data_IF_257106847209
#
_entry.id   IF_257106847209
#
_cell.length_a   1.000
_cell.length_b   1.000
_cell.length_c   1.000
_cell.angle_alpha   90.00
_cell.angle_beta   90.00
_cell.angle_gamma   90.00
#
_symmetry.space_group_name_H-M   'P 1'
#
loop_
_entity.id
_entity.type
_entity.pdbx_description
1 polymer ?
#
# COMPACT_ATOMS: atom_id res chain seq x y z
N UNK A 1 -12.95 20.58 -7.74
CA UNK A 1 -12.93 19.51 -7.27
C UNK A 1 -13.77 18.49 -8.17
N UNK A 2 -13.25 17.33 -8.85
CA UNK A 2 -13.97 17.05 -10.24
C UNK A 2 -15.21 16.58 -9.43
N UNK A 3 -15.84 16.42 -10.22
CA UNK A 3 -17.22 15.80 -9.69
C UNK A 3 -17.74 14.37 -10.30
N UNK A 4 -16.79 13.93 -11.18
CA UNK A 4 -16.80 12.70 -11.77
C UNK A 4 -16.36 11.61 -10.97
N UNK A 5 -16.91 10.16 -10.48
CA UNK A 5 -16.88 9.11 -10.05
C UNK A 5 -15.86 8.47 -11.32
N UNK A 6 -14.63 7.83 -10.04
CA UNK A 6 -13.52 6.46 -11.71
C UNK A 6 -14.79 5.69 -11.98
N UNK A 7 -15.71 4.98 -11.31
CA UNK A 7 -16.23 3.91 -11.21
C UNK A 7 -15.67 2.83 -11.75
N UNK A 8 -14.67 2.74 -10.62
CA UNK A 8 -13.79 1.32 -10.47
C UNK A 8 -14.86 0.01 -10.18
N UNK A 9 -14.46 -0.72 -10.66
CA UNK A 9 -15.00 -1.80 -10.28
C UNK A 9 -14.64 -3.03 -9.07
N UNK A 10 -15.83 -3.50 -8.32
CA UNK A 10 -15.80 -4.28 -7.34
C UNK A 10 -15.81 -5.74 -7.96
N UNK A 11 -14.72 -6.11 -7.57
CA UNK A 11 -14.48 -7.93 -8.56
C UNK A 11 -14.07 -8.86 -7.17
N UNK A 12 -15.26 -9.95 -7.16
CA UNK A 12 -15.70 -10.74 -6.50
C UNK A 12 -14.21 -11.86 -6.75
N UNK A 13 -13.43 -12.00 -5.64
CA UNK A 13 -12.23 -13.52 -6.11
C UNK A 13 -12.60 -14.54 -5.51
N UNK A 14 -13.38 -15.26 -5.21
CA UNK A 14 -13.57 -16.16 -4.72
C UNK A 14 -13.80 -17.14 -5.39
N UNK A 15 -13.92 -18.55 -5.13
CA UNK A 15 -13.78 -19.44 -6.04
C UNK A 15 -15.45 -19.81 -6.70
N UNK A 16 -16.19 -19.24 -6.30
CA UNK A 16 -17.75 -19.23 -6.81
C UNK A 16 -17.83 -18.10 -7.84
N UNK A 17 -16.71 -17.23 -8.06
CA UNK A 17 -16.88 -16.45 -9.85
C UNK A 17 -15.69 -16.75 -10.24
N UNK A 18 -16.31 -17.57 -11.93
CA UNK A 18 -15.50 -18.35 -12.53
C UNK A 18 -14.67 -17.42 -13.47
N UNK A 19 -15.61 -16.08 -13.45
CA UNK A 19 -15.46 -14.41 -14.39
C UNK A 19 -14.38 -13.77 -14.00
N UNK A 20 -14.12 -13.96 -12.96
CA UNK A 20 -12.81 -13.16 -11.56
C UNK A 20 -11.47 -12.92 -12.27
N UNK A 21 -10.92 -13.78 -13.01
CA UNK A 21 -9.53 -13.71 -14.49
C UNK A 21 -9.56 -12.64 -14.85
N UNK A 22 -10.76 -13.15 -16.34
CA UNK A 22 -11.14 -11.70 -16.90
C UNK A 22 -12.14 -10.34 -16.36
N UNK A 23 -12.37 -10.23 -15.57
CA UNK A 23 -13.01 -9.14 -15.04
C UNK A 23 -11.82 -8.26 -14.40
N UNK A 24 -10.61 -8.88 -13.69
CA UNK A 24 -9.90 -8.16 -13.04
C UNK A 24 -8.73 -7.95 -13.96
N UNK A 25 -8.44 -8.40 -15.46
CA UNK A 25 -7.54 -8.10 -16.04
C UNK A 25 -8.59 -6.38 -17.24
N UNK A 26 -9.87 -6.79 -17.28
CA UNK A 26 -10.75 -5.64 -17.42
C UNK A 26 -10.12 -4.56 -17.08
N UNK A 27 -10.67 -4.66 -15.47
CA UNK A 27 -10.44 -3.70 -14.68
C UNK A 27 -8.99 -3.07 -14.38
N UNK A 28 -7.77 -4.02 -14.68
CA UNK A 28 -6.36 -3.31 -14.78
C UNK A 28 -6.18 -2.50 -16.13
N UNK A 29 -6.71 -3.02 -17.33
CA UNK A 29 -6.26 -2.60 -18.52
C UNK A 29 -6.90 -1.22 -19.00
N UNK A 30 -8.37 -1.20 -18.31
CA UNK A 30 -9.15 -0.03 -18.50
C UNK A 30 -8.64 1.17 -17.75
N UNK A 31 -8.49 1.02 -16.00
CA UNK A 31 -8.83 1.50 -14.95
C UNK A 31 -7.24 1.68 -14.49
N UNK A 32 -6.74 0.65 -14.40
CA UNK A 32 -5.29 0.62 -13.44
C UNK A 32 -5.66 -0.01 -12.32
N UNK A 33 -6.84 0.15 -11.90
CA UNK A 33 -7.38 -0.13 -10.21
C UNK A 33 -8.55 -1.04 -10.35
N UNK A 34 -8.94 -1.62 -9.48
CA UNK A 34 -9.84 -2.44 -9.16
C UNK A 34 -10.25 -2.38 -7.72
N UNK A 35 -11.25 -2.52 -6.91
CA UNK A 35 -11.70 -2.66 -5.63
C UNK A 35 -11.82 -4.42 -5.25
N UNK A 36 -11.01 -5.07 -4.79
CA UNK A 36 -11.43 -6.57 -4.17
C UNK A 36 -12.19 -7.50 -3.60
N UNK A 37 -13.06 -7.72 -3.37
CA UNK A 37 -14.00 -8.72 -2.52
C UNK A 37 -13.23 -9.64 -2.43
N UNK A 38 -12.47 -10.04 -1.29
CA UNK A 38 -12.16 -11.35 -0.44
C UNK A 38 -12.95 -12.02 0.18
N UNK A 39 -13.03 -13.18 0.24
CA UNK A 39 -13.55 -14.46 1.32
C UNK A 39 -12.88 -14.78 2.12
N UNK A 40 -12.29 -14.07 2.97
CA UNK A 40 -11.36 -13.62 4.07
C UNK A 40 -10.50 -14.71 4.49
N UNK A 41 -9.87 -16.06 2.97
CA UNK A 41 -9.27 -16.76 2.84
C UNK A 41 -7.68 -16.42 2.90
N UNK A 42 -7.12 -15.17 2.99
CA UNK A 42 -6.61 -14.74 2.65
C UNK A 42 -5.50 -14.37 4.43
N UNK A 43 -6.46 -14.42 5.15
CA UNK A 43 -6.03 -13.91 6.86
C UNK A 43 -6.28 -12.71 6.80
N UNK A 44 -7.20 -12.01 5.67
CA UNK A 44 -7.31 -10.69 5.49
C UNK A 44 -8.98 -10.57 6.21
N UNK A 45 -8.93 -9.88 7.30
CA UNK A 45 -10.36 -9.10 7.63
C UNK A 45 -10.41 -7.83 8.29
N UNK A 46 -11.28 -7.24 8.43
CA UNK A 46 -11.78 -5.63 8.73
C UNK A 46 -11.21 -5.77 10.24
N UNK A 47 -11.10 -7.06 11.26
CA UNK A 47 -10.60 -6.67 12.20
C UNK A 47 -9.01 -6.69 12.27
N UNK A 48 -8.18 -7.33 11.68
CA UNK A 48 -6.72 -7.51 10.99
C UNK A 48 -6.14 -6.00 10.82
N UNK A 49 -7.23 -5.89 9.73
CA UNK A 49 -7.29 -4.20 8.79
C UNK A 49 -6.78 -2.92 10.21
N UNK A 50 -7.98 -2.99 10.81
CA UNK A 50 -8.09 -2.25 12.18
C UNK A 50 -7.15 -2.15 13.21
N UNK A 51 -6.71 -3.23 13.24
CA UNK A 51 -5.95 -3.23 13.87
C UNK A 51 -4.59 -2.49 13.68
N UNK A 52 -3.88 -2.62 12.39
CA UNK A 52 -2.93 -2.17 11.73
C UNK A 52 -2.95 -1.16 11.35
N UNK A 53 -4.25 -0.47 11.25
CA UNK A 53 -4.31 1.43 11.49
C UNK A 53 -4.27 1.89 12.85
N UNK A 54 -4.52 1.26 13.68
CA UNK A 54 -4.18 1.69 15.54
C UNK A 54 -2.95 1.27 15.26
N UNK A 55 -1.84 0.49 15.27
CA UNK A 55 -0.50 0.50 15.52
C UNK A 55 -0.09 1.60 14.62
N UNK A 56 -0.29 1.54 13.66
CA UNK A 56 -0.07 3.01 12.71
C UNK A 56 -0.56 4.15 13.23
N UNK A 57 -1.28 4.89 13.62
CA UNK A 57 -1.91 5.74 14.62
C UNK A 57 -1.12 5.88 15.42
N UNK A 58 -1.19 4.19 16.65
CA UNK A 58 -0.08 4.84 17.35
C UNK A 58 1.49 4.97 17.52
N UNK A 59 2.09 4.53 16.40
CA UNK A 59 3.40 4.84 16.10
C UNK A 59 3.57 6.30 15.40
N UNK A 60 2.61 7.38 14.74
CA UNK A 60 2.54 8.06 14.12
C UNK A 60 2.14 9.10 15.15
N UNK A 61 1.64 8.65 16.45
CA UNK A 61 1.51 9.78 17.68
C UNK A 61 2.72 9.46 18.54
N UNK A 62 3.69 8.69 18.56
CA UNK A 62 4.93 8.51 19.16
C UNK A 62 5.58 10.23 19.94
N UNK A 63 6.61 9.88 20.05
CA UNK A 63 7.50 11.33 20.32
C UNK A 63 8.56 10.83 18.85
N UNK A 64 9.20 12.54 18.65
CA UNK A 64 9.72 12.62 17.21
C UNK A 64 10.90 11.80 17.32
N UNK A 65 11.73 11.65 18.57
CA UNK A 65 12.48 10.63 18.82
C UNK A 65 12.57 9.79 18.80
N UNK A 66 11.53 8.92 18.77
CA UNK A 66 11.26 7.21 18.84
C UNK A 66 11.23 6.69 17.16
N UNK A 67 10.58 8.50 16.07
CA UNK A 67 10.25 7.96 15.14
C UNK A 67 12.02 8.81 14.19
N UNK A 68 12.39 9.34 14.50
CA UNK A 68 13.79 9.72 14.56
C UNK A 68 14.87 8.52 14.47
N UNK A 69 15.04 8.06 15.36
CA UNK A 69 15.59 6.88 15.65
C UNK A 69 15.83 5.70 14.97
N UNK A 70 14.58 5.50 14.42
CA UNK A 70 14.18 4.79 12.58
C UNK A 70 13.83 5.28 11.63
N UNK A 71 14.49 6.63 11.30
CA UNK A 71 14.33 7.25 10.08
C UNK A 71 15.25 6.47 9.18
N UNK A 72 14.58 7.22 7.73
CA UNK A 72 15.28 6.61 6.25
C UNK A 72 16.26 6.78 5.88
N UNK A 73 16.64 8.25 6.43
CA UNK A 73 17.96 9.19 6.28
C UNK A 73 19.16 8.52 7.41
N UNK A 74 18.41 7.93 8.32
CA UNK A 74 19.79 7.30 9.28
C UNK A 74 20.53 5.91 8.64
N UNK A 75 21.81 5.77 8.98
CA UNK A 75 22.99 5.06 8.38
C UNK A 75 22.25 3.09 8.95
N UNK A 76 21.05 3.81 9.52
CA UNK A 76 20.61 1.95 10.34
C UNK A 76 19.42 1.61 9.66
N UNK A 77 19.10 2.43 8.39
CA UNK A 77 17.89 1.88 7.87
C UNK A 77 18.39 1.34 6.18
N UNK A 78 18.04 0.24 6.13
CA UNK A 78 18.60 -0.20 4.63
C UNK A 78 17.85 0.21 3.47
N UNK A 79 18.42 0.11 2.21
CA UNK A 79 17.72 0.91 1.13
C UNK A 79 16.14 0.70 1.01
N UNK A 80 15.76 2.10 1.52
CA UNK A 80 14.49 1.98 1.06
C UNK A 80 13.26 2.31 2.11
N UNK A 81 14.03 1.57 3.68
CA UNK A 81 13.42 0.94 5.27
C UNK A 81 13.15 2.16 6.32
N UNK A 82 12.19 2.60 6.76
CA UNK A 82 12.53 3.37 7.68
C UNK A 82 11.24 4.31 8.04
N UNK A 83 11.61 5.42 8.72
CA UNK A 83 10.47 6.46 8.83
C UNK A 83 10.73 7.66 7.97
N UNK A 84 9.42 8.58 7.22
CA UNK A 84 9.99 9.86 6.61
C UNK A 84 8.75 10.28 7.27
N UNK A 85 9.70 11.70 7.88
CA UNK A 85 8.88 13.16 8.15
C UNK A 85 8.54 13.85 7.25
N UNK A 86 7.44 14.86 7.97
CA UNK A 86 6.53 15.45 7.12
C UNK A 86 7.67 16.49 6.12
N UNK A 87 7.28 16.36 4.74
CA UNK A 87 8.18 17.50 3.90
C UNK A 87 9.41 16.89 3.28
N UNK A 88 9.50 15.75 3.59
CA UNK A 88 10.95 14.92 2.92
C UNK A 88 10.38 14.26 1.71
N UNK A 89 9.32 13.92 1.21
CA UNK A 89 8.98 13.25 -0.06
C UNK A 89 8.15 14.56 -0.84
N UNK A 90 8.46 14.65 -2.09
CA UNK A 90 7.80 14.98 -3.30
C UNK A 90 7.43 14.15 -4.38
N UNK A 91 6.42 14.04 -4.50
CA UNK A 91 6.57 12.72 -5.16
C UNK A 91 5.68 13.47 -6.76
N UNK A 92 5.39 14.81 -6.90
CA UNK A 92 5.34 15.42 -8.38
C UNK A 92 6.45 16.41 -8.14
N UNK A 93 7.59 16.16 -8.20
CA UNK A 93 8.73 17.44 -8.17
C UNK A 93 8.24 18.87 -9.16
N UNK A 94 8.16 18.34 -10.07
CA UNK A 94 7.44 19.12 -11.58
C UNK A 94 6.11 20.16 -11.26
N UNK A 95 5.29 19.39 -10.65
CA UNK A 95 3.91 20.42 -10.52
C UNK A 95 3.50 20.80 -9.00
N UNK A 96 4.15 20.30 -8.15
CA UNK A 96 3.92 20.39 -6.86
C UNK A 96 4.69 22.00 -6.39
N UNK A 97 3.56 22.70 -6.04
CA UNK A 97 3.70 24.05 -4.88
C UNK A 97 4.52 23.85 -4.02
N UNK A 98 4.23 22.95 -2.94
CA UNK A 98 4.71 22.40 -1.31
C UNK A 98 4.96 20.66 -1.67
N UNK A 99 6.01 20.51 -0.39
CA UNK A 99 6.02 19.00 -0.26
C UNK A 99 4.57 18.44 0.13
N UNK A 100 4.93 16.87 0.07
CA UNK A 100 3.86 16.36 0.68
C UNK A 100 3.39 16.37 2.27
N UNK A 101 2.43 16.93 2.41
CA UNK A 101 2.27 16.42 3.78
C UNK A 101 1.45 15.45 4.16
N UNK A 102 2.55 14.41 4.30
CA UNK A 102 2.39 13.46 4.90
C UNK A 102 3.46 12.79 5.70
N UNK A 103 3.07 11.70 7.03
CA UNK A 103 4.56 10.80 6.82
C UNK A 103 3.95 9.82 6.65
N UNK A 104 5.93 8.61 6.82
CA UNK A 104 5.45 7.31 5.96
C UNK A 104 6.77 6.52 6.93
N UNK A 105 6.03 5.55 6.97
CA UNK A 105 6.97 4.06 7.91
C UNK A 105 7.31 3.17 6.55
N UNK A 106 8.46 2.48 6.32
CA UNK A 106 8.70 1.85 5.18
C UNK A 106 8.88 0.35 6.12
N UNK A 107 8.12 -0.67 6.14
CA UNK A 107 8.62 -1.81 6.88
C UNK A 107 9.19 -2.91 5.59
N UNK A 108 10.22 -3.01 5.63
CA UNK A 108 10.72 -4.15 5.05
C UNK A 108 10.09 -6.10 5.43
N UNK A 109 10.15 -6.77 4.15
CA UNK A 109 9.44 -7.81 4.58
C UNK A 109 10.93 -8.74 5.58
N UNK A 110 10.03 -9.66 6.88
CA UNK A 110 10.86 -10.17 7.67
C UNK A 110 11.49 -11.36 7.20
N UNK A 111 12.67 -11.34 7.99
CA UNK A 111 13.36 -13.24 7.32
C UNK A 111 13.44 -14.16 8.00
N UNK A 112 14.01 -15.03 7.43
CA UNK A 112 13.66 -16.54 7.75
C UNK A 112 13.44 -16.18 9.79
N UNK A 113 13.57 -15.97 10.38
CA UNK A 113 13.39 -16.47 11.81
C UNK A 113 12.75 -15.34 12.60
N UNK A 114 11.88 -14.83 12.02
CA UNK A 114 10.13 -13.78 12.04
C UNK A 114 10.45 -12.71 13.22
N UNK A 115 11.60 -11.68 12.62
CA UNK A 115 12.56 -10.42 12.44
C UNK A 115 12.47 -9.77 11.28
N UNK A 116 12.40 -8.64 11.57
CA UNK A 116 12.60 -7.42 10.73
C UNK A 116 14.75 -7.25 10.74
N UNK A 117 14.98 -7.34 9.07
CA UNK A 117 16.29 -6.52 9.17
C UNK A 117 16.35 -4.96 9.61
N UNK A 118 15.31 -4.78 9.92
CA UNK A 118 15.63 -2.84 10.09
C UNK A 118 14.95 -2.83 11.42
N UNK A 119 15.70 -1.68 12.23
CA UNK A 119 15.51 -1.02 13.45
C UNK A 119 13.53 -1.01 14.15
N UNK A 120 13.08 -1.54 14.50
CA UNK A 120 11.75 -1.74 14.81
C UNK A 120 11.62 -0.59 16.30
N UNK A 121 10.75 0.62 16.15
CA UNK A 121 10.37 1.41 16.69
C UNK A 121 9.42 0.74 17.97
N UNK A 122 9.72 1.14 19.43
CA UNK A 122 9.47 0.38 20.45
C UNK A 122 7.81 0.31 20.53
N UNK A 123 7.20 1.44 20.13
CA UNK A 123 5.79 1.59 19.65
C UNK A 123 5.10 0.01 19.36
N UNK A 124 6.02 -0.48 17.88
CA UNK A 124 5.98 -1.21 17.03
C UNK A 124 6.25 -2.81 17.70
N UNK A 125 7.64 -2.62 18.78
CA UNK A 125 8.04 -3.84 18.51
C UNK A 125 7.50 -4.72 18.75
N UNK A 126 6.55 -4.49 20.49
CA UNK A 126 5.64 -5.74 20.91
C UNK A 126 4.33 -6.07 19.88
N UNK A 127 4.34 -5.95 18.86
CA UNK A 127 3.56 -6.05 17.82
C UNK A 127 4.04 -6.74 16.24
N UNK A 128 5.44 -7.06 16.42
CA UNK A 128 5.84 -7.42 15.24
C UNK A 128 5.34 -8.73 14.84
N UNK A 129 4.96 -9.48 15.61
CA UNK A 129 4.23 -11.14 15.17
C UNK A 129 3.11 -10.98 14.13
N UNK A 130 1.97 -9.46 14.71
CA UNK A 130 0.81 -9.55 14.27
C UNK A 130 1.19 -8.40 12.80
N UNK A 131 2.31 -7.63 12.66
CA UNK A 131 2.56 -6.84 11.50
C UNK A 131 3.33 -8.04 10.67
N UNK A 132 4.08 -9.08 10.89
CA UNK A 132 4.45 -10.37 9.66
C UNK A 132 3.24 -10.79 9.73
N UNK A 133 2.10 -11.29 10.24
CA UNK A 133 0.99 -12.09 9.89
C UNK A 133 0.15 -11.24 8.81
N UNK A 134 0.08 -10.22 9.91
CA UNK A 134 -0.93 -9.10 7.52
C UNK A 134 0.34 -8.74 6.97
N UNK A 135 1.33 -9.11 7.18
CA UNK A 135 2.11 -8.96 5.29
C UNK A 135 2.09 -10.28 4.89
N UNK A 136 2.18 -11.50 5.59
CA UNK A 136 2.08 -12.72 4.86
C UNK A 136 0.51 -12.86 4.13
N UNK A 137 -0.68 -12.22 5.18
CA UNK A 137 -1.62 -12.08 4.59
C UNK A 137 -2.06 -11.20 3.42
N UNK A 138 -1.57 -10.41 2.91
CA UNK A 138 -1.03 -9.41 1.90
C UNK A 138 -0.45 -10.10 0.72
N UNK A 139 0.55 -11.05 1.52
CA UNK A 139 0.93 -11.62 -0.08
C UNK A 139 0.12 -12.74 -0.39
N UNK A 140 -0.27 -13.43 0.55
CA UNK A 140 -1.21 -14.82 -0.05
C UNK A 140 -2.40 -13.97 -0.96
N UNK A 141 -2.88 -12.67 -0.74
CA UNK A 141 -3.67 -11.65 -1.45
C UNK A 141 -3.17 -11.54 -2.76
N UNK A 142 -1.64 -10.98 -2.77
CA UNK A 142 -1.16 -10.64 -4.29
C UNK A 142 -0.87 -11.76 -5.27
N UNK A 143 -0.51 -13.37 -4.42
CA UNK A 143 0.02 -14.52 -5.22
C UNK A 143 -1.15 -14.93 -5.86
N UNK A 144 -2.63 -14.72 -4.76
CA UNK A 144 -4.08 -15.41 -5.44
C UNK A 144 -4.29 -14.13 -6.72
N UNK A 145 -3.91 -13.31 -6.06
CA UNK A 145 -4.51 -12.22 -7.66
C UNK A 145 -3.36 -12.41 -9.03
N UNK A 146 -2.34 -12.58 -8.72
CA UNK A 146 -1.29 -13.04 -9.99
C UNK A 146 -1.86 -13.99 -10.62
N UNK A 147 -2.20 -15.53 -9.49
CA UNK A 147 -2.52 -16.50 -10.40
C UNK A 147 -3.29 -16.51 -11.30
N UNK A 148 -4.38 -15.46 -10.86
CA UNK A 148 -5.75 -15.00 -11.71
C UNK A 148 -5.21 -14.25 -13.12
N UNK A 149 -4.36 -13.17 -13.01
CA UNK A 149 -3.91 -12.90 -14.16
C UNK A 149 -2.84 -13.53 -15.21
N UNK A 150 -2.56 -14.28 -14.69
CA UNK A 150 -1.86 -15.50 -15.50
C UNK A 150 -3.07 -16.50 -16.40
N UNK A 151 -3.78 -16.58 -15.46
CA UNK A 151 -5.08 -17.20 -16.12
C UNK A 151 -5.70 -16.89 -16.87
N UNK A 152 -6.34 -15.08 -16.42
CA UNK A 152 -6.81 -14.23 -17.34
C UNK A 152 -5.84 -13.88 -18.93
N UNK A 153 -4.63 -14.05 -18.70
CA UNK A 153 -3.29 -13.96 -20.02
C UNK A 153 -2.96 -15.18 -20.84
N UNK A 154 -3.80 -16.57 -20.16
CA UNK A 154 -3.46 -17.82 -20.83
C UNK A 154 -2.12 -18.04 -20.96
N UNK A 155 -1.48 -17.11 -19.97
CA UNK A 155 -0.16 -17.78 -19.92
C UNK A 155 0.13 -19.31 -18.15
N UNK A 156 1.23 -20.10 -18.60
CA UNK A 156 1.46 -20.60 -16.80
C UNK A 156 0.93 -20.61 -15.79
N UNK A 157 0.08 -20.72 -14.94
CA UNK A 157 -0.43 -20.58 -14.05
C UNK A 157 0.37 -19.76 -12.55
N UNK A 158 1.62 -20.44 -12.53
CA UNK A 158 2.54 -19.83 -11.96
C UNK A 158 3.63 -18.74 -12.18
N UNK A 159 3.21 -18.47 -13.59
CA UNK A 159 4.30 -17.58 -14.02
C UNK A 159 4.53 -16.34 -13.26
N UNK A 160 3.45 -15.57 -12.69
CA UNK A 160 3.75 -14.37 -11.62
C UNK A 160 3.99 -14.99 -10.31
N UNK A 161 3.61 -16.22 -10.14
CA UNK A 161 3.61 -16.43 -8.57
C UNK A 161 4.99 -16.72 -8.36
N UNK A 162 5.72 -17.88 -8.93
CA UNK A 162 7.00 -17.97 -9.11
C UNK A 162 8.29 -17.11 -9.14
N UNK A 163 7.86 -15.76 -9.27
CA UNK A 163 8.73 -14.60 -9.44
C UNK A 163 8.68 -13.59 -8.67
N UNK A 164 7.80 -13.83 -7.77
CA UNK A 164 6.72 -13.15 -6.08
C UNK A 164 7.22 -14.12 -4.93
N UNK A 165 7.81 -14.89 -5.63
CA UNK A 165 8.08 -16.06 -4.38
C UNK A 165 9.45 -15.44 -3.98
N UNK A 166 9.30 -15.01 -2.66
CA UNK A 166 10.07 -14.80 -1.65
C UNK A 166 11.44 -15.23 -0.91
N UNK A 167 10.97 -16.98 -1.43
CA UNK A 167 12.19 -17.64 -1.12
C UNK A 167 13.19 -17.85 -1.88
N UNK A 168 12.89 -17.43 -3.02
CA UNK A 168 13.78 -17.65 -4.31
C UNK A 168 14.58 -16.44 -4.60
N UNK A 169 14.66 -15.27 -3.59
CA UNK A 169 15.25 -14.17 -3.92
C UNK A 169 15.10 -13.36 -2.86
N UNK A 170 15.95 -11.86 -3.35
CA UNK A 170 15.20 -10.65 -2.93
C UNK A 170 14.27 -10.65 -3.40
N UNK A 171 13.16 -9.97 -2.51
CA UNK A 171 12.19 -8.76 -2.94
C UNK A 171 11.99 -7.50 -2.55
N UNK A 172 11.48 -6.70 -3.77
CA UNK A 172 11.47 -5.34 -3.97
C UNK A 172 10.06 -4.90 -3.11
N UNK A 173 9.27 -5.52 -2.37
CA UNK A 173 8.21 -5.36 -1.73
C UNK A 173 8.32 -4.57 -0.41
N UNK A 174 7.67 -3.49 0.02
CA UNK A 174 7.55 -2.92 1.00
C UNK A 174 5.92 -2.62 1.54
N UNK A 175 6.25 -2.71 3.07
CA UNK A 175 4.88 -2.55 3.54
C UNK A 175 4.76 -1.05 4.27
N UNK A 176 3.84 -0.35 3.65
CA UNK A 176 4.13 1.33 4.01
C UNK A 176 2.86 1.08 5.03
N UNK A 177 3.34 1.92 6.03
CA UNK A 177 1.99 2.89 6.84
C UNK A 177 2.40 4.64 6.43
N UNK A 178 1.02 4.99 6.23
CA UNK A 178 0.81 6.37 5.70
C UNK A 178 -0.05 6.97 7.28
N UNK A 179 0.39 8.21 6.87
CA UNK A 179 0.02 9.23 8.13
C UNK A 179 -0.13 10.70 7.67
N UNK A 180 -1.76 11.09 6.95
CA UNK A 180 -2.28 12.22 6.83
C UNK A 180 -2.73 13.19 7.93
N UNK A 181 -1.58 14.02 8.53
CA UNK A 181 -2.36 14.94 9.54
C UNK A 181 -3.65 16.19 9.11
N UNK A 182 -4.12 16.41 10.15
CA UNK A 182 -5.02 17.50 9.59
C UNK A 182 -4.08 18.62 9.72
N UNK A 183 -4.61 19.49 8.68
CA UNK A 183 -4.44 21.12 8.29
C UNK A 183 -4.76 21.35 9.21
N UNK A 184 -4.97 22.92 9.91
CA UNK A 184 -6.04 23.78 9.99
C UNK A 184 -6.02 24.52 9.54
N UNK A 185 -5.38 24.91 8.06
CA UNK A 185 -5.88 25.66 7.40
C UNK A 185 -5.71 24.71 5.49
N UNK A 186 -6.71 24.49 4.65
CA UNK A 186 -6.53 23.62 3.45
C UNK A 186 -6.27 24.62 2.83
N UNK A 187 -5.66 24.87 1.64
CA UNK A 187 -5.48 25.69 0.47
C UNK A 187 -5.53 24.73 -0.89
N UNK A 188 -7.16 24.45 -1.52
CA UNK A 188 -7.38 23.42 -2.80
C UNK A 188 -6.47 24.15 -3.56
N UNK A 189 -5.55 22.66 -4.45
CA UNK A 189 -4.85 22.95 -5.23
C UNK A 189 -3.26 22.99 -4.83
N UNK A 190 -3.07 23.44 -3.53
CA UNK A 190 -1.84 23.82 -2.97
C UNK A 190 -1.30 23.19 -2.35
N UNK A 191 -2.04 22.52 -1.35
CA UNK A 191 -1.98 21.41 -0.21
C UNK A 191 -2.10 19.95 -0.67
N UNK A 192 -1.86 19.67 -1.54
CA UNK A 192 -1.38 18.07 -2.08
C UNK A 192 -1.30 17.01 -0.87
N UNK A 193 -1.66 16.58 -0.65
CA UNK A 193 -1.16 15.17 0.26
C UNK A 193 -0.50 14.24 0.03
N UNK A 194 -0.58 14.03 -1.02
CA UNK A 194 0.74 13.06 -1.88
C UNK A 194 0.06 13.33 -3.93
N UNK A 195 1.51 13.84 -4.20
CA UNK A 195 1.68 14.12 -5.35
C UNK A 195 1.03 13.48 -6.39
N UNK A 196 0.78 13.67 -7.89
CA UNK A 196 0.82 12.86 -8.82
C UNK A 196 1.68 11.87 -9.02
N UNK A 197 1.50 10.52 -9.44
CA UNK A 197 2.36 9.42 -9.44
C UNK A 197 1.83 8.17 -9.86
N UNK A 198 2.88 7.57 -10.59
CA UNK A 198 2.24 6.11 -10.37
C UNK A 198 3.36 5.00 -9.32
N UNK A 199 2.52 3.88 -8.90
CA UNK A 199 2.98 3.07 -8.01
C UNK A 199 4.20 2.37 -9.08
N UNK A 200 5.50 2.17 -8.30
CA UNK A 200 6.70 1.10 -8.82
C UNK A 200 6.24 -0.55 -8.45
N UNK A 201 6.35 -1.42 -9.60
CA UNK A 201 6.33 -3.06 -9.12
C UNK A 201 4.88 -3.33 -9.42
N UNK A 202 4.56 -4.83 -9.41
CA UNK A 202 3.60 -5.29 -9.98
C UNK A 202 2.22 -5.13 -9.65
N UNK A 203 2.03 -5.07 -8.05
CA UNK A 203 0.26 -4.60 -7.52
C UNK A 203 0.93 -3.74 -6.44
N UNK A 204 0.02 -2.61 -6.03
CA UNK A 204 -0.27 -2.17 -4.49
C UNK A 204 -1.58 -2.79 -4.06
N UNK A 205 -1.66 -3.28 -3.10
CA UNK A 205 -2.52 -3.52 -2.27
C UNK A 205 -3.18 -2.14 -1.06
N UNK A 206 -3.70 -1.10 -1.52
CA UNK A 206 -4.05 0.26 -0.76
C UNK A 206 -4.99 -0.57 0.16
N UNK A 207 -5.18 0.17 1.58
CA UNK A 207 -6.41 -0.08 2.32
C UNK A 207 -6.06 1.10 2.69
N UNK A 208 -7.45 1.65 2.30
CA UNK A 208 -8.13 3.12 3.15
C UNK A 208 -9.51 2.65 4.32
N UNK A 209 -9.81 3.98 4.83
CA UNK A 209 -10.98 3.79 5.79
C UNK A 209 -12.20 4.46 5.15
N UNK A 210 -12.88 3.97 5.68
CA UNK A 210 -14.45 5.06 5.70
C UNK A 210 -14.14 6.17 6.10
N UNK A 211 -14.78 6.88 4.92
CA UNK A 211 -14.96 8.66 5.87
C UNK A 211 -13.40 9.28 5.89
N UNK A 212 -12.42 8.77 5.03
CA UNK A 212 -10.74 9.21 4.76
C UNK A 212 -11.14 9.63 2.78
N UNK A 213 -11.99 10.22 2.80
CA UNK A 213 -11.64 10.70 1.24
C UNK A 213 -10.11 11.31 0.55
N UNK A 214 -9.56 11.04 -0.30
CA UNK A 214 -8.51 11.91 -0.74
C UNK A 214 -7.58 11.00 -1.72
N UNK A 215 -8.44 9.80 -2.45
CA UNK A 215 -7.53 9.41 -3.65
C UNK A 215 -7.99 9.93 -4.38
N UNK A 216 -7.58 10.48 -5.74
CA UNK A 216 -8.06 10.33 -6.90
C UNK A 216 -7.18 9.82 -8.01
N UNK A 217 -8.26 9.23 -8.92
CA UNK A 217 -7.19 8.13 -10.20
C UNK A 217 -7.04 9.14 -11.54
N UNK A 218 -6.04 9.76 -12.11
CA UNK A 218 -5.83 10.21 -13.35
C UNK A 218 -6.66 8.99 -14.66
N UNK A 219 -8.09 9.61 -15.17
CA UNK A 219 -8.92 9.06 -16.33
C UNK A 219 -8.34 9.11 -17.73
N UNK A 220 -8.09 8.00 -17.93
CA UNK A 220 -7.73 8.46 -19.92
C UNK A 220 -8.50 9.52 -20.16
N UNK A 221 -8.77 10.31 -19.84
CA UNK A 221 -9.90 11.29 -20.78
C UNK A 221 -9.09 12.74 -20.00
N UNK A 222 -7.94 12.31 -19.10
CA UNK A 222 -6.90 13.34 -18.64
C UNK A 222 -7.31 13.81 -17.28
N UNK A 223 -8.29 13.64 -17.07
CA UNK A 223 -8.99 14.13 -15.77
C UNK A 223 -9.22 13.39 -14.62
N UNK A 224 -8.90 14.22 -13.26
CA UNK A 224 -9.04 13.23 -12.14
C UNK A 224 -10.53 12.63 -11.45
N UNK A 225 -10.13 12.21 -11.13
CA UNK A 225 -11.51 11.22 -10.39
C UNK A 225 -11.72 10.60 -9.28
N UNK A 226 -13.09 10.76 -8.19
CA UNK A 226 -12.63 10.00 -7.21
C UNK A 226 -13.22 9.04 -6.89
#
# INVERSE_FOLDING_TARGET
MSTSSADIPIIDISSSNPNAPAQLLSAASTHGFVFVKTDGSTGLTSQSIDHVFDLSKAFFAAPVEEKESVSIASNKAGANHGWLSRGVEKLDPATQKRADVKEAFNLALPVANGTYPQAIPATLEPHIPTLIAFQESCHALCQRLLARFATALSIPPDWFTSRHDFSKGPSGTVFRLLYYPVLEAHEPDVDIRAGAHSDFGSLTLLFQRPGQPGLEIRTAGGEWAS
#
